data_IF_904024052567
#
_entry.id   IF_904024052567
#
_cell.length_a   1.000
_cell.length_b   1.000
_cell.length_c   1.000
_cell.angle_alpha   90.00
_cell.angle_beta   90.00
_cell.angle_gamma   90.00
#
_symmetry.space_group_name_H-M   'P 1'
#
loop_
_entity.id
_entity.type
_entity.pdbx_description
1 polymer ?
#
# COMPACT_ATOMS: atom_id res chain seq x y z
N UNK A 1 7.64 -16.50 2.10
CA UNK A 1 6.82 -15.31 1.94
C UNK A 1 6.58 -14.15 0.60
N UNK A 2 5.84 -13.40 0.08
CA UNK A 2 5.84 -12.76 -1.00
C UNK A 2 6.56 -11.62 -1.62
N UNK A 3 8.17 -11.75 -1.50
CA UNK A 3 8.89 -10.46 -1.21
C UNK A 3 7.95 -8.79 -2.02
N UNK A 4 7.21 -9.27 -2.96
CA UNK A 4 6.91 -7.91 -3.12
C UNK A 4 5.83 -6.99 -2.01
N UNK A 5 5.24 -7.63 -1.99
CA UNK A 5 4.28 -7.80 -0.40
C UNK A 5 4.97 -6.89 0.99
N UNK A 6 6.19 -7.56 1.14
CA UNK A 6 6.81 -6.94 2.05
C UNK A 6 7.80 -5.43 2.18
N UNK A 7 7.93 -5.85 0.54
CA UNK A 7 8.63 -4.14 0.02
C UNK A 7 6.63 -3.46 0.18
N UNK A 8 6.07 -3.58 -0.53
CA UNK A 8 4.90 -2.86 -0.35
C UNK A 8 4.56 -2.33 1.03
N UNK A 9 4.40 -3.16 2.13
CA UNK A 9 4.09 -2.91 3.50
C UNK A 9 5.22 -1.80 4.12
N UNK A 10 6.36 -1.98 3.84
CA UNK A 10 7.73 -0.97 4.42
C UNK A 10 7.04 0.47 3.40
N UNK A 11 7.17 0.59 2.03
CA UNK A 11 6.62 1.70 1.41
C UNK A 11 5.45 2.31 2.27
N UNK A 12 4.04 1.29 2.27
CA UNK A 12 3.35 2.14 2.75
C UNK A 12 3.80 3.17 4.47
N UNK A 13 4.10 2.28 5.36
CA UNK A 13 4.72 2.59 6.42
C UNK A 13 5.21 4.52 6.44
N UNK A 14 6.35 4.34 5.37
CA UNK A 14 6.83 5.66 5.21
C UNK A 14 6.02 6.71 4.75
N UNK A 15 4.92 6.40 3.33
CA UNK A 15 4.35 6.87 2.39
C UNK A 15 2.85 7.12 2.36
N UNK A 16 2.24 6.39 3.46
CA UNK A 16 0.92 6.10 3.50
C UNK A 16 -0.01 7.57 3.82
N UNK A 17 0.63 8.42 4.31
CA UNK A 17 -0.23 9.65 4.36
C UNK A 17 -0.40 10.77 3.21
N UNK A 18 0.58 10.15 2.30
CA UNK A 18 0.59 10.90 0.94
C UNK A 18 -0.44 10.19 -0.09
N UNK A 19 -0.79 9.13 0.33
CA UNK A 19 -2.06 8.61 -0.38
C UNK A 19 -3.44 9.46 -0.18
N UNK A 20 -4.38 8.89 -1.24
CA UNK A 20 -5.93 9.26 -0.88
C UNK A 20 -6.47 8.58 0.15
N UNK A 21 -7.02 9.09 1.09
CA UNK A 21 -7.59 8.34 2.03
C UNK A 21 -8.49 6.63 1.61
N UNK A 22 -9.34 6.76 0.54
CA UNK A 22 -9.39 6.12 -0.32
C UNK A 22 -8.53 4.46 -0.63
N UNK A 23 -7.31 5.17 -0.91
CA UNK A 23 -6.25 4.09 -1.42
C UNK A 23 -5.07 3.94 -0.36
N UNK A 24 -5.26 3.96 1.24
CA UNK A 24 -4.84 4.33 1.66
C UNK A 24 -5.80 3.02 2.71
N UNK A 25 -7.37 3.33 3.47
CA UNK A 25 -7.62 2.52 3.95
C UNK A 25 -7.67 1.06 3.28
N UNK A 26 -8.19 1.30 1.99
CA UNK A 26 -7.96 -0.28 0.97
C UNK A 26 -6.90 -0.84 1.49
N UNK A 27 -5.08 0.00 1.21
CA UNK A 27 -4.14 -0.89 1.59
C UNK A 27 -3.70 -1.13 3.03
N UNK A 28 -4.35 -0.66 3.96
CA UNK A 28 -4.55 -0.77 4.98
C UNK A 28 -5.10 -2.43 5.82
N UNK A 29 -6.30 -2.14 4.84
CA UNK A 29 -7.37 -3.63 5.35
C UNK A 29 -6.58 -4.57 4.81
N UNK A 30 -5.97 -4.32 3.08
CA UNK A 30 -5.21 -5.46 2.37
C UNK A 30 -3.99 -5.72 2.75
N UNK A 31 -3.46 -5.18 3.45
CA UNK A 31 -1.51 -5.16 3.67
C UNK A 31 -1.35 -5.36 5.02
N UNK A 32 -1.74 -4.63 5.96
CA UNK A 32 -2.32 -4.80 7.72
C UNK A 32 -3.13 -5.88 8.60
N UNK A 33 -4.00 -5.94 7.63
CA UNK A 33 -5.10 -6.57 8.15
C UNK A 33 -5.16 -8.25 7.33
N UNK A 34 -4.76 -8.43 6.02
CA UNK A 34 -5.16 -9.69 5.47
C UNK A 34 -6.17 -9.86 4.81
N UNK A 35 -6.58 -8.70 5.15
CA UNK A 35 -8.28 -8.87 3.92
C UNK A 35 -8.27 -9.04 2.76
N UNK A 36 -9.04 -9.96 2.27
CA UNK A 36 -9.34 -10.28 0.63
C UNK A 36 -9.56 -8.99 0.05
N UNK A 37 -9.88 -8.75 -1.11
CA UNK A 37 -10.69 -7.63 -1.73
C UNK A 37 -11.82 -7.67 -2.06
N UNK A 38 -12.76 -9.05 -1.46
CA UNK A 38 -13.88 -9.46 -1.30
C UNK A 38 -14.24 -8.76 0.18
N UNK A 39 -13.58 -9.09 1.21
CA UNK A 39 -13.87 -8.78 2.09
C UNK A 39 -13.81 -7.45 2.51
N UNK A 40 -12.95 -6.82 1.97
CA UNK A 40 -12.57 -5.22 1.75
C UNK A 40 -13.64 -4.57 0.74
N UNK A 41 -14.35 -5.16 0.04
CA UNK A 41 -15.35 -4.19 -1.21
C UNK A 41 -16.81 -4.19 -0.31
N UNK A 42 -17.03 -5.53 0.94
CA UNK A 42 -17.88 -5.87 1.82
C UNK A 42 -17.91 -4.73 3.40
N UNK A 43 -16.99 -4.84 3.86
CA UNK A 43 -16.73 -3.77 5.08
C UNK A 43 -16.58 -2.10 4.51
N UNK A 44 -15.72 -1.87 2.76
CA UNK A 44 -16.19 -0.14 2.57
C UNK A 44 -17.08 -0.12 1.52
N UNK A 45 -18.12 -0.92 1.50
CA UNK A 45 -19.50 -0.69 0.66
C UNK A 45 -19.37 -0.74 -0.55
N UNK A 46 -18.00 -0.73 -1.52
CA UNK A 46 -17.24 -0.47 -2.93
C UNK A 46 -17.57 -2.21 -3.49
N UNK A 47 -17.57 -1.65 -5.49
CA UNK A 47 -17.12 -3.04 -5.78
C UNK A 47 -15.76 -3.84 -5.68
N UNK A 48 -15.33 -4.97 -5.91
CA UNK A 48 -14.46 -5.36 -5.93
C UNK A 48 -13.52 -4.61 -6.88
N UNK A 49 -14.20 -5.11 -8.16
CA UNK A 49 -13.03 -4.28 -9.42
C UNK A 49 -13.15 -2.25 -8.57
N UNK A 50 -13.22 -2.11 -7.62
CA UNK A 50 -13.14 -0.80 -7.31
C UNK A 50 -12.00 -1.10 -6.33
N UNK A 51 -11.85 -1.92 -5.35
CA UNK A 51 -10.86 -2.19 -4.07
C UNK A 51 -9.46 -2.84 -5.07
N UNK A 52 -9.49 -3.29 -6.12
CA UNK A 52 -8.49 -4.01 -6.82
C UNK A 52 -7.80 -2.38 -7.86
N UNK A 53 -8.98 -1.91 -8.04
CA UNK A 53 -8.14 -0.12 -8.67
C UNK A 53 -7.48 0.53 -7.82
N UNK A 54 -7.92 0.51 -6.65
CA UNK A 54 -7.50 1.09 -5.54
C UNK A 54 -6.18 0.68 -4.92
N UNK A 55 -6.02 -0.78 -4.88
CA UNK A 55 -4.65 -1.18 -4.70
C UNK A 55 -3.52 -1.04 -5.69
N UNK A 56 -4.33 -1.58 -6.58
CA UNK A 56 -3.32 -0.97 -7.96
C UNK A 56 -2.28 0.50 -8.08
N UNK A 57 -3.28 1.03 -7.64
CA UNK A 57 -3.32 2.76 -8.09
C UNK A 57 -2.09 3.07 -6.95
N UNK A 58 -2.70 2.46 -5.70
CA UNK A 58 -2.08 3.14 -4.25
C UNK A 58 -0.32 2.28 -4.62
N UNK A 59 0.10 1.47 -4.83
CA UNK A 59 0.64 0.54 -4.97
C UNK A 59 2.33 1.02 -6.20
N UNK A 60 1.23 1.40 -7.54
CA UNK A 60 2.10 2.21 -8.16
C UNK A 60 2.55 3.61 -7.77
N UNK A 61 1.61 4.53 -6.87
CA UNK A 61 1.94 5.67 -6.06
C UNK A 61 3.06 5.43 -4.93
N UNK A 62 2.66 4.81 -4.09
CA UNK A 62 4.43 4.05 -3.43
C UNK A 62 5.46 4.26 -3.79
N UNK A 63 5.93 3.18 -5.26
CA UNK A 63 7.05 3.30 -5.50
C UNK A 63 7.35 4.23 -6.41
N UNK A 64 6.24 5.20 -7.09
CA UNK A 64 6.69 6.57 -7.29
C UNK A 64 7.14 7.63 -6.83
N UNK A 65 6.85 7.36 -4.98
CA UNK A 65 7.31 8.31 -4.19
C UNK A 65 8.72 7.41 -3.90
N UNK A 66 8.91 6.43 -3.85
CA UNK A 66 10.21 5.58 -3.16
C UNK A 66 10.83 6.21 -4.28
N UNK A 67 10.64 6.12 -5.82
CA UNK A 67 11.80 6.22 -6.87
C UNK A 67 11.96 7.69 -6.87
N UNK A 68 11.43 8.78 -6.37
CA UNK A 68 11.63 10.04 -6.10
C UNK A 68 12.45 11.11 -4.86
N UNK A 69 11.78 10.23 -3.97
CA UNK A 69 12.27 10.36 -2.48
C UNK A 69 13.52 9.63 -1.87
N UNK A 70 13.64 8.29 -2.07
CA UNK A 70 14.41 6.90 -1.26
C UNK A 70 14.28 6.89 0.22
N UNK A 71 13.72 7.33 0.56
CA UNK A 71 13.31 7.85 1.84
C UNK A 71 13.66 5.97 2.56
N UNK A 72 12.81 5.16 1.91
CA UNK A 72 13.23 3.63 2.86
C UNK A 72 14.07 3.17 2.07
N UNK A 73 14.67 3.20 0.87
CA UNK A 73 15.93 3.19 0.40
C UNK A 73 17.66 3.43 1.25
N UNK A 74 17.22 5.16 1.67
CA UNK A 74 18.11 5.19 2.22
C UNK A 74 17.86 5.36 4.05
N UNK A 75 16.96 4.70 4.80
CA UNK A 75 16.99 4.03 6.07
C UNK A 75 17.64 3.22 5.88
N UNK A 76 17.33 2.18 4.88
CA UNK A 76 18.31 0.67 4.74
C UNK A 76 19.67 0.90 5.01
N UNK A 77 20.43 1.81 4.22
CA UNK A 77 21.14 1.61 3.92
C UNK A 77 21.98 2.80 5.68
N UNK A 78 21.16 3.43 6.34
CA UNK A 78 22.04 3.48 7.78
C UNK A 78 22.17 2.56 8.44
N UNK A 79 20.55 2.05 8.50
CA UNK A 79 20.74 0.56 9.37
C UNK A 79 21.80 -0.51 9.39
N UNK A 80 22.08 -0.73 8.40
CA UNK A 80 23.38 -1.44 8.12
C UNK A 80 24.50 -1.23 8.52
#
# INVERSE_FOLDING_TARGET
>A
MNEKRNEIAVLFDHYSSLLSPRQRDVLDLYYNDDLSLSEIAEDLGITRQGVRNAVVTGEKLLFKLENSLGVAGRERMIRA
#
